data_IF_669270065508
#
_entry.id   IF_669270065508
#
_cell.length_a   1.000
_cell.length_b   1.000
_cell.length_c   1.000
_cell.angle_alpha   90.00
_cell.angle_beta   90.00
_cell.angle_gamma   90.00
#
_symmetry.space_group_name_H-M   'P 1'
#
loop_
_entity.id
_entity.type
_entity.pdbx_description
1 polymer ?
#
# COMPACT_ATOMS: atom_id res chain seq x y z
N UNK A 1 -13.60 38.15 -16.89
CA UNK A 1 -12.09 38.27 -16.60
C UNK A 1 -12.12 38.15 -15.17
N UNK A 2 -12.18 37.44 -14.31
CA UNK A 2 -11.74 37.20 -13.16
C UNK A 2 -9.85 36.90 -12.98
N UNK A 3 -9.35 37.87 -12.56
CA UNK A 3 -7.44 37.81 -12.35
C UNK A 3 -7.08 36.84 -11.29
N UNK A 4 -6.17 35.94 -11.60
CA UNK A 4 -5.84 35.87 -10.10
C UNK A 4 -5.84 35.55 -9.16
N UNK A 5 -6.33 34.33 -8.31
CA UNK A 5 -5.83 34.23 -7.09
C UNK A 5 -6.05 32.69 -7.14
N UNK A 6 -6.13 32.12 -8.03
CA UNK A 6 -6.48 30.72 -7.87
C UNK A 6 -4.93 29.08 -7.95
N UNK A 7 -4.00 29.97 -7.92
CA UNK A 7 -2.90 29.02 -8.57
C UNK A 7 -2.50 27.75 -7.27
N UNK A 8 -2.49 28.81 -5.83
CA UNK A 8 -2.03 28.41 -4.06
C UNK A 8 -3.26 27.91 -3.81
N UNK A 9 -4.55 27.87 -4.10
CA UNK A 9 -6.19 27.21 -3.70
C UNK A 9 -6.05 26.06 -5.07
N UNK A 10 -5.64 25.72 -5.82
CA UNK A 10 -5.38 25.50 -6.46
C UNK A 10 -4.74 23.55 -6.27
N UNK A 11 -3.34 24.42 -5.87
CA UNK A 11 -2.44 23.20 -5.34
C UNK A 11 -2.34 23.10 -4.14
N UNK A 12 -2.98 23.19 -2.96
CA UNK A 12 -3.97 22.88 -1.79
C UNK A 12 -5.16 22.48 -1.92
N UNK A 13 -6.14 21.65 -2.16
CA UNK A 13 -7.61 21.25 -2.29
C UNK A 13 -8.01 21.24 -0.93
N UNK A 14 -7.39 20.97 0.08
CA UNK A 14 -7.79 20.80 1.59
C UNK A 14 -8.51 22.43 1.70
N UNK A 15 -8.40 23.62 0.99
CA UNK A 15 -8.55 25.02 1.23
C UNK A 15 -9.96 24.84 0.53
N UNK A 16 -10.55 24.13 -0.45
CA UNK A 16 -11.68 24.34 -1.44
C UNK A 16 -12.37 23.09 -0.74
N UNK A 17 -12.50 22.23 -0.53
CA UNK A 17 -13.51 21.60 0.39
C UNK A 17 -13.89 21.86 1.61
N UNK A 18 -12.38 21.87 2.63
CA UNK A 18 -12.55 22.17 4.05
C UNK A 18 -13.81 22.91 4.38
N UNK A 19 -14.04 24.51 4.00
CA UNK A 19 -14.68 25.09 4.05
C UNK A 19 -15.95 25.41 3.55
N UNK A 20 -16.24 23.95 2.66
CA UNK A 20 -17.81 23.77 2.11
C UNK A 20 -18.15 22.37 2.50
N UNK A 21 -17.51 21.77 3.55
CA UNK A 21 -17.82 20.40 4.33
C UNK A 21 -19.33 20.55 5.13
N UNK A 22 -20.39 19.84 4.99
CA UNK A 22 -21.43 19.99 5.50
C UNK A 22 -20.91 18.67 6.87
N UNK A 23 -20.97 19.11 7.88
CA UNK A 23 -20.70 18.89 8.88
C UNK A 23 -21.73 17.73 9.71
N UNK A 24 -22.94 18.48 9.69
CA UNK A 24 -24.13 17.30 10.04
C UNK A 24 -24.68 15.98 9.51
N UNK A 25 -24.62 15.97 8.20
CA UNK A 25 -24.73 15.14 7.28
C UNK A 25 -23.58 13.96 6.86
N UNK A 26 -22.47 14.68 6.63
CA UNK A 26 -21.24 13.73 6.23
C UNK A 26 -20.52 13.09 7.33
N UNK A 27 -20.39 13.66 8.36
CA UNK A 27 -19.92 13.52 9.74
C UNK A 27 -19.78 11.95 10.01
N UNK A 28 -20.59 11.41 10.23
CA UNK A 28 -21.24 10.17 10.45
C UNK A 28 -20.68 9.21 9.81
N UNK A 29 -20.98 9.08 8.47
CA UNK A 29 -20.07 8.19 7.12
C UNK A 29 -18.72 8.24 7.14
N UNK A 30 -18.12 9.65 7.49
CA UNK A 30 -16.88 9.67 6.81
C UNK A 30 -16.04 9.34 8.33
N UNK A 31 -16.90 9.07 10.02
CA UNK A 31 -15.97 9.01 10.68
C UNK A 31 -16.02 6.91 10.51
N UNK A 32 -17.64 6.27 10.16
CA UNK A 32 -17.61 5.11 10.08
C UNK A 32 -16.49 4.74 8.84
N UNK A 33 -16.53 5.02 7.97
CA UNK A 33 -15.46 5.07 6.95
C UNK A 33 -14.05 4.71 7.02
N UNK A 34 -13.40 5.74 7.53
CA UNK A 34 -12.78 5.93 8.25
C UNK A 34 -11.94 5.58 9.46
N UNK A 35 -12.85 5.33 10.34
CA UNK A 35 -12.40 4.06 11.35
C UNK A 35 -11.99 2.60 10.14
N UNK A 36 -13.20 2.16 9.62
CA UNK A 36 -13.26 1.14 8.95
C UNK A 36 -12.15 0.83 8.20
N UNK A 37 -11.97 1.64 7.32
CA UNK A 37 -10.22 1.78 6.50
C UNK A 37 -9.46 1.86 7.71
N UNK A 38 -9.34 2.90 8.20
CA UNK A 38 -8.33 2.54 9.55
C UNK A 38 -7.73 1.10 9.84
N UNK A 39 -9.06 0.54 10.56
CA UNK A 39 -9.13 -1.10 11.02
C UNK A 39 -8.17 -1.83 9.85
N UNK A 40 -8.08 -1.60 8.41
CA UNK A 40 -8.03 -2.50 7.47
C UNK A 40 -6.38 -2.19 6.93
N UNK A 41 -6.09 -0.62 7.25
CA UNK A 41 -4.86 -0.84 7.14
C UNK A 41 -4.03 -1.54 8.04
N UNK A 42 -3.87 -1.88 9.49
CA UNK A 42 -3.33 -2.25 10.01
C UNK A 42 -2.57 -3.66 9.56
N UNK A 43 -3.66 -4.19 9.24
CA UNK A 43 -3.59 -6.05 8.98
C UNK A 43 -2.67 -6.37 7.32
N UNK A 44 -2.88 -5.40 6.61
CA UNK A 44 -2.21 -5.01 5.46
C UNK A 44 -1.21 -4.49 5.59
N UNK A 45 -0.69 -3.41 6.07
CA UNK A 45 0.28 -2.78 6.27
C UNK A 45 1.34 -3.32 6.74
N UNK A 46 1.21 -4.33 8.19
CA UNK A 46 1.86 -5.64 8.29
C UNK A 46 2.51 -6.54 7.80
N UNK A 47 1.46 -7.20 6.73
CA UNK A 47 1.43 -8.23 5.90
C UNK A 47 2.30 -7.70 4.27
N UNK A 48 1.87 -5.93 3.94
CA UNK A 48 2.78 -5.88 2.58
C UNK A 48 4.30 -5.68 3.48
N UNK A 49 4.55 -5.20 4.47
CA UNK A 49 6.10 -4.63 5.15
C UNK A 49 6.96 -5.83 5.08
N UNK A 50 6.25 -7.72 5.19
CA UNK A 50 7.29 -8.79 4.52
C UNK A 50 7.16 -8.77 3.36
N UNK A 51 6.29 -8.12 2.63
CA UNK A 51 7.02 -8.53 0.91
C UNK A 51 8.37 -7.11 0.28
N UNK A 52 8.25 -5.93 1.29
CA UNK A 52 9.17 -5.37 1.30
C UNK A 52 10.36 -6.10 1.97
N UNK A 53 10.42 -6.91 2.34
CA UNK A 53 11.45 -7.54 3.51
C UNK A 53 11.37 -6.75 4.28
N UNK A 54 10.86 -5.75 5.02
CA UNK A 54 11.13 -5.43 6.30
C UNK A 54 10.14 -5.79 7.57
N UNK A 55 9.93 -4.94 8.84
CA UNK A 55 9.65 -5.19 10.16
C UNK A 55 7.99 -5.22 9.68
N UNK A 56 7.41 -5.77 9.99
CA UNK A 56 5.68 -5.15 10.64
C UNK A 56 5.23 -3.85 10.58
N UNK A 57 6.26 -2.93 11.57
CA UNK A 57 5.91 -1.82 12.42
C UNK A 57 6.25 -0.67 11.17
N UNK A 58 7.26 -0.94 10.07
CA UNK A 58 7.15 0.10 8.93
C UNK A 58 5.87 -0.14 7.78
N UNK A 59 5.33 -0.78 7.68
CA UNK A 59 3.93 -0.94 7.40
C UNK A 59 2.67 -0.24 8.17
N UNK A 60 2.95 -0.10 9.20
CA UNK A 60 2.00 0.89 10.01
C UNK A 60 2.26 2.21 9.71
N UNK A 61 3.59 2.54 9.66
CA UNK A 61 4.22 3.81 9.28
C UNK A 61 3.39 4.35 7.84
N UNK A 62 3.82 3.35 7.36
CA UNK A 62 3.66 3.41 5.67
C UNK A 62 2.22 3.30 5.23
N UNK A 63 1.49 3.18 6.31
CA UNK A 63 -0.05 3.24 6.33
C UNK A 63 -0.47 4.48 6.46
N UNK A 64 0.02 5.28 8.18
CA UNK A 64 -0.34 6.45 8.69
C UNK A 64 0.26 7.89 7.82
N UNK A 65 1.57 7.90 7.63
CA UNK A 65 2.03 9.22 7.04
C UNK A 65 1.58 9.33 5.97
N UNK A 66 1.58 8.47 4.99
CA UNK A 66 1.29 8.52 3.52
C UNK A 66 -0.27 9.54 3.04
N UNK A 67 -1.31 8.70 4.32
CA UNK A 67 -2.71 8.93 4.46
C UNK A 67 -2.70 10.56 5.25
N UNK A 68 -2.04 10.96 5.76
CA UNK A 68 -2.25 12.23 6.22
C UNK A 68 -1.49 13.14 5.66
N UNK A 69 -0.31 12.79 5.03
CA UNK A 69 -0.35 14.04 4.05
C UNK A 69 -0.78 14.27 2.48
N UNK A 70 -1.53 13.18 2.35
CA UNK A 70 -2.80 12.87 1.04
C UNK A 70 -3.85 14.16 1.30
N UNK A 71 -4.32 14.09 2.61
CA UNK A 71 -5.35 14.87 2.78
C UNK A 71 -5.12 16.49 2.35
N UNK A 72 -4.04 16.75 2.94
CA UNK A 72 -3.31 17.89 1.99
C UNK A 72 -3.39 18.63 0.83
N UNK A 73 -3.11 17.38 -0.18
CA UNK A 73 -2.41 17.63 -1.31
C UNK A 73 -3.79 17.05 -2.37
N UNK A 74 -4.07 15.81 -2.25
CA UNK A 74 -4.62 15.13 -3.14
C UNK A 74 -6.41 15.43 -3.36
N UNK A 75 -6.79 15.58 -4.59
CA UNK A 75 -8.62 15.83 -5.11
C UNK A 75 -9.31 14.38 -5.33
N UNK A 76 -8.27 13.15 -4.84
CA UNK A 76 -9.81 12.07 -4.90
C UNK A 76 -9.90 11.97 -3.77
N UNK A 77 -11.37 12.02 -3.47
CA UNK A 77 -12.02 12.31 -2.53
C UNK A 77 -12.27 10.85 -1.08
N UNK A 78 -12.48 9.71 -2.22
CA UNK A 78 -12.62 8.42 -1.66
C UNK A 78 -11.36 7.35 -1.52
N UNK A 79 -10.00 7.85 -2.64
CA UNK A 79 -8.90 7.30 -2.16
C UNK A 79 -8.26 6.99 -0.99
N UNK A 80 -8.15 5.39 -0.84
CA UNK A 80 -7.58 5.62 0.50
C UNK A 80 -5.89 5.01 -0.35
N UNK A 81 -5.22 6.33 0.34
CA UNK A 81 -3.43 6.13 0.50
C UNK A 81 -2.84 5.52 0.77
N UNK A 82 -1.74 4.10 0.26
CA UNK A 82 -0.84 3.81 2.04
C UNK A 82 -0.26 2.70 1.05
N UNK A 83 0.02 1.45 1.83
CA UNK A 83 0.17 0.17 1.55
C UNK A 83 -0.15 -0.50 0.21
N UNK A 84 0.55 -0.92 -1.00
CA UNK A 84 -0.11 -1.74 -2.02
C UNK A 84 0.82 -3.00 -2.17
N UNK A 85 0.27 -3.75 -2.51
CA UNK A 85 0.89 -4.95 -2.72
C UNK A 85 1.59 -5.18 -3.93
N UNK A 86 1.51 -4.06 -5.03
CA UNK A 86 2.30 -4.50 -6.61
C UNK A 86 3.67 -3.64 -5.99
N UNK A 87 3.23 -2.32 -5.63
CA UNK A 87 4.30 -1.17 -5.23
C UNK A 87 5.55 -1.90 -3.97
N UNK A 88 5.01 -3.10 -2.92
CA UNK A 88 5.68 -3.62 -2.17
C UNK A 88 6.34 -4.14 -2.62
N UNK A 89 6.22 -5.45 -3.49
CA UNK A 89 7.11 -6.30 -3.94
C UNK A 89 7.95 -5.60 -5.12
N UNK A 90 7.67 -4.86 -5.81
CA UNK A 90 8.71 -3.73 -6.49
C UNK A 90 9.78 -3.37 -5.55
N UNK A 91 9.11 -2.45 -4.64
CA UNK A 91 10.24 -1.81 -3.38
C UNK A 91 11.07 -3.00 -2.74
N UNK A 92 10.56 -4.21 -2.39
CA UNK A 92 11.23 -5.54 -2.19
C UNK A 92 12.24 -5.84 -2.94
N UNK A 93 11.99 -6.10 -4.86
CA UNK A 93 12.78 -6.31 -4.80
C UNK A 93 14.30 -5.65 -5.35
N UNK A 94 13.83 -4.14 -5.35
CA UNK A 94 14.55 -3.37 -5.26
C UNK A 94 15.83 -3.02 -3.87
N UNK A 95 15.50 -3.71 -2.85
CA UNK A 95 15.30 -3.18 -1.58
C UNK A 95 16.36 -4.66 -1.37
N UNK A 96 15.91 -5.38 -1.82
CA UNK A 96 16.85 -6.87 -2.26
C UNK A 96 18.35 -6.86 -2.78
N UNK A 97 18.03 -5.70 -3.80
CA UNK A 97 19.18 -6.28 -4.91
C UNK A 97 20.28 -5.15 -4.71
N UNK A 98 19.89 -4.13 -3.67
CA UNK A 98 20.62 -3.25 -3.48
C UNK A 98 21.26 -3.30 -2.28
N UNK A 99 20.15 -3.56 -1.47
CA UNK A 99 20.81 -4.21 0.27
C UNK A 99 22.23 -5.75 -0.15
N UNK A 100 21.79 -6.43 -0.65
CA UNK A 100 22.75 -7.48 -1.38
C UNK A 100 24.07 -6.92 -1.94
N UNK A 101 23.85 -5.72 -2.22
CA UNK A 101 25.31 -5.16 -3.47
C UNK A 101 25.80 -4.58 -1.84
N UNK A 102 25.51 -3.80 -1.23
CA UNK A 102 26.15 -3.04 -0.05
C UNK A 102 26.71 -3.87 0.47
N UNK A 103 25.88 -5.04 1.32
CA UNK A 103 26.40 -5.73 2.25
C UNK A 103 27.22 -6.24 1.44
N UNK A 104 27.94 -6.96 0.39
CA UNK A 104 29.22 -7.45 -0.53
C UNK A 104 30.23 -6.55 -0.49
N UNK A 105 29.95 -5.11 -0.28
CA UNK A 105 30.48 -3.93 -0.64
C UNK A 105 31.39 -3.60 0.92
N UNK A 106 31.37 -4.06 1.90
CA UNK A 106 30.74 -3.32 3.57
C UNK A 106 31.38 -4.93 4.29
N UNK A 107 31.63 -6.00 3.69
CA UNK A 107 32.17 -7.17 3.98
C UNK A 107 31.46 -7.80 5.27
N UNK A 108 31.67 -9.27 5.22
CA UNK A 108 30.77 -10.27 6.03
C UNK A 108 30.24 -10.34 7.52
N UNK A 109 30.83 -9.27 8.42
CA UNK A 109 30.81 -9.27 9.73
C UNK A 109 29.31 -8.33 9.99
N UNK A 110 28.24 -8.28 9.10
CA UNK A 110 27.51 -7.05 9.63
C UNK A 110 26.49 -8.10 10.36
N UNK A 111 25.70 -7.56 11.60
CA UNK A 111 24.80 -7.89 12.29
C UNK A 111 23.50 -7.94 11.86
N UNK A 112 22.64 -8.92 12.01
CA UNK A 112 21.47 -8.58 11.67
C UNK A 112 20.31 -7.36 11.58
N UNK A 113 20.85 -6.51 12.66
CA UNK A 113 20.24 -4.68 13.04
C UNK A 113 21.16 -4.32 11.80
N UNK A 114 21.89 -4.25 11.79
CA UNK A 114 22.91 -3.60 10.38
C UNK A 114 22.40 -3.50 9.09
N UNK A 115 21.91 -4.93 8.90
CA UNK A 115 21.28 -4.91 7.45
C UNK A 115 19.95 -4.70 7.32
N UNK A 116 18.92 -4.96 8.66
CA UNK A 116 17.75 -4.02 8.54
C UNK A 116 18.09 -2.65 8.50
N UNK A 117 19.04 -1.91 9.28
CA UNK A 117 19.09 -0.32 9.05
C UNK A 117 19.11 -0.29 7.86
N UNK A 118 20.47 -0.67 7.11
CA UNK A 118 20.10 -0.44 5.56
C UNK A 118 19.25 -0.69 4.34
N UNK A 119 18.66 -1.82 4.55
CA UNK A 119 17.23 -2.22 4.42
C UNK A 119 16.28 -0.68 4.34
N UNK A 120 16.37 -0.27 5.32
CA UNK A 120 15.36 0.47 6.14
C UNK A 120 15.92 2.41 5.36
N UNK A 121 17.05 2.41 5.05
CA UNK A 121 17.38 3.90 4.22
C UNK A 121 17.38 3.40 3.15
N UNK A 122 17.32 2.16 2.42
CA UNK A 122 17.63 2.17 1.07
C UNK A 122 16.09 2.50 0.38
N UNK A 123 15.06 1.74 1.17
CA UNK A 123 13.91 1.96 1.31
C UNK A 123 13.04 3.57 1.11
N UNK A 124 13.77 4.22 2.14
CA UNK A 124 13.74 5.36 2.11
C UNK A 124 14.06 6.40 1.23
N UNK A 125 15.15 6.31 0.82
CA UNK A 125 15.76 7.00 -0.80
C UNK A 125 15.07 6.21 -1.43
N UNK A 126 14.44 5.11 -2.38
CA UNK A 126 13.67 4.82 -3.11
C UNK A 126 12.74 6.04 -2.70
N UNK A 127 11.83 6.10 -1.59
CA UNK A 127 10.73 6.56 -1.67
C UNK A 127 11.46 7.97 -2.44
N UNK A 128 12.51 8.91 -1.53
CA UNK A 128 12.26 10.30 -2.07
C UNK A 128 12.58 10.18 -3.56
N UNK A 129 13.82 9.26 -4.20
CA UNK A 129 13.52 9.16 -6.10
C UNK A 129 12.76 9.22 -6.33
N UNK A 130 11.36 8.09 -6.10
CA UNK A 130 9.92 8.15 -6.84
C UNK A 130 9.13 9.65 -6.40
N UNK A 131 9.94 10.62 -5.35
CA UNK A 131 8.42 11.17 -4.96
C UNK A 131 9.11 12.76 -6.07
N UNK A 132 10.82 12.94 -6.54
CA UNK A 132 11.37 13.53 -7.16
C UNK A 132 10.91 13.38 -8.52
N UNK A 133 10.89 12.01 -8.67
CA UNK A 133 10.23 11.31 -10.21
C UNK A 133 8.87 12.10 -10.36
N UNK A 134 7.88 11.67 -9.79
CA UNK A 134 6.70 12.27 -9.67
C UNK A 134 6.54 13.68 -9.82
N UNK A 135 7.13 14.61 -8.95
CA UNK A 135 7.35 15.90 -9.16
C UNK A 135 7.76 16.60 -10.40
N UNK A 136 8.59 15.79 -10.48
CA UNK A 136 9.42 16.00 -12.20
C UNK A 136 8.09 15.81 -13.22
N UNK A 137 7.40 14.87 -13.13
CA UNK A 137 6.30 14.48 -14.49
C UNK A 137 5.24 14.81 -13.93
N UNK A 138 4.52 15.81 -12.74
CA UNK A 138 4.20 16.71 -12.73
C UNK A 138 4.13 17.98 -13.73
N UNK A 139 5.90 18.74 -13.53
CA UNK A 139 6.05 19.91 -14.29
C UNK A 139 6.09 19.80 -15.28
N UNK A 140 6.58 18.78 -16.19
CA UNK A 140 6.46 18.47 -18.03
C UNK A 140 5.26 18.06 -17.89
N UNK A 141 4.40 18.66 -17.08
CA UNK A 141 2.57 17.82 -17.83
C UNK A 141 2.41 16.90 -18.50
N UNK A 142 3.08 15.67 -18.10
CA UNK A 142 2.94 13.95 -18.05
C UNK A 142 1.75 13.34 -18.14
N UNK A 143 0.69 14.09 -17.54
CA UNK A 143 -0.43 13.71 -17.18
C UNK A 143 -1.48 12.98 -18.94
N UNK A 144 -0.40 13.70 -20.03
CA UNK A 144 -0.68 13.03 -21.42
C UNK A 144 -0.28 11.49 -21.69
N UNK A 145 0.69 11.35 -20.63
CA UNK A 145 1.44 9.69 -20.98
C UNK A 145 -0.02 8.95 -20.22
N UNK A 146 -0.87 9.06 -19.31
CA UNK A 146 -1.34 8.48 -18.61
C UNK A 146 -2.89 8.38 -19.66
N UNK A 147 -3.04 9.36 -20.17
CA UNK A 147 -4.43 9.26 -20.77
C UNK A 147 -4.10 8.38 -22.11
N UNK A 148 -2.89 7.85 -22.81
CA UNK A 148 -2.85 6.80 -23.30
C UNK A 148 -2.65 5.81 -22.93
N UNK A 149 -2.73 5.22 -21.42
CA UNK A 149 -3.02 3.92 -21.32
C UNK A 149 -4.10 3.39 -21.13
N UNK A 150 -4.24 2.30 -22.13
CA UNK A 150 -5.80 1.85 -22.13
C UNK A 150 -6.32 0.47 -21.02
N UNK A 151 -7.41 0.51 -20.66
CA UNK A 151 -7.82 -0.58 -19.83
C UNK A 151 -6.89 -1.80 -20.01
N UNK A 152 -7.24 -2.03 -20.98
CA UNK A 152 -6.50 -3.28 -21.43
C UNK A 152 -5.46 -3.43 -20.56
N UNK A 153 -4.13 -2.04 -21.01
CA UNK A 153 -2.71 -2.55 -19.85
C UNK A 153 -2.99 -2.97 -18.81
N UNK A 154 -3.73 -1.80 -18.18
CA UNK A 154 -3.70 -2.10 -16.81
C UNK A 154 -4.47 -3.22 -15.94
N UNK A 155 -5.41 -4.08 -16.97
CA UNK A 155 -5.86 -5.02 -16.22
C UNK A 155 -4.92 -6.01 -16.64
N UNK A 156 -4.14 -6.31 -17.93
CA UNK A 156 -2.64 -7.19 -17.94
C UNK A 156 -1.94 -6.97 -17.19
N UNK A 157 -1.49 -5.79 -16.43
CA UNK A 157 -0.61 -5.54 -15.80
C UNK A 157 -0.99 -6.21 -13.97
N UNK A 158 -2.43 -5.75 -13.77
CA UNK A 158 -2.93 -6.15 -12.47
C UNK A 158 -2.90 -7.50 -12.22
N UNK A 159 -3.48 -8.20 -13.59
CA UNK A 159 -3.27 -9.69 -13.58
C UNK A 159 -1.92 -10.45 -13.31
N UNK A 160 -1.05 -9.54 -13.73
CA UNK A 160 0.86 -10.44 -13.74
C UNK A 160 1.20 -10.39 -12.11
N UNK A 161 1.12 -8.66 -11.78
CA UNK A 161 1.29 -8.55 -10.34
C UNK A 161 0.26 -9.15 -9.24
N UNK A 162 -0.90 -10.00 -9.22
CA UNK A 162 -1.61 -10.80 -9.18
C UNK A 162 -0.91 -12.17 -8.74
N UNK A 163 -0.62 -12.50 -10.04
CA UNK A 163 0.25 -13.96 -10.23
C UNK A 163 1.65 -13.50 -9.50
N UNK A 164 2.31 -12.67 -9.26
CA UNK A 164 3.34 -12.37 -8.56
C UNK A 164 3.19 -12.50 -6.96
N UNK A 165 2.34 -11.22 -6.46
CA UNK A 165 1.56 -11.48 -5.32
C UNK A 165 0.96 -12.80 -4.80
N UNK A 166 0.61 -13.88 -5.41
CA UNK A 166 0.17 -14.82 -5.01
C UNK A 166 1.58 -15.51 -4.54
N UNK A 167 2.40 -15.92 -5.68
CA UNK A 167 3.79 -16.53 -5.59
C UNK A 167 4.56 -16.44 -4.30
N UNK A 168 4.35 -14.96 -3.94
CA UNK A 168 5.16 -14.12 -2.86
C UNK A 168 4.65 -14.80 -1.53
N UNK A 169 3.48 -14.99 -1.65
CA UNK A 169 3.00 -15.59 -0.39
C UNK A 169 3.17 -17.03 -0.01
N UNK A 170 2.44 -17.96 -1.17
CA UNK A 170 2.66 -19.31 -0.84
C UNK A 170 3.86 -19.92 -0.02
N UNK A 171 4.88 -19.35 0.22
CA UNK A 171 6.07 -19.47 0.98
C UNK A 171 5.41 -19.66 2.51
N UNK A 172 5.39 -18.52 2.45
CA UNK A 172 4.60 -18.36 4.20
C UNK A 172 3.37 -19.37 4.48
N UNK A 173 2.33 -19.45 3.66
CA UNK A 173 1.61 -20.58 3.47
C UNK A 173 1.75 -21.73 4.14
N UNK A 174 2.52 -22.24 3.59
CA UNK A 174 3.28 -23.25 3.55
C UNK A 174 4.82 -23.40 4.96
N UNK A 175 4.54 -22.48 5.36
CA UNK A 175 5.68 -22.25 6.49
C UNK A 175 7.05 -22.25 5.83
N UNK A 176 7.80 -21.80 5.00
CA UNK A 176 9.05 -22.23 4.46
C UNK A 176 9.76 -21.37 4.10
N UNK A 177 11.32 -21.66 4.52
CA UNK A 177 11.76 -19.83 4.31
C UNK A 177 12.58 -20.39 3.09
N UNK A 178 12.11 -19.58 2.12
CA UNK A 178 12.98 -19.75 0.21
C UNK A 178 14.21 -18.50 0.25
N UNK A 179 14.89 -19.02 -0.47
CA UNK A 179 15.56 -17.78 -0.69
C UNK A 179 15.11 -16.86 -1.54
N UNK A 180 15.35 -15.59 -1.89
CA UNK A 180 14.87 -14.75 -2.67
C UNK A 180 15.67 -14.11 -3.69
N UNK A 181 14.61 -14.57 -5.01
CA UNK A 181 15.42 -14.43 -6.43
C UNK A 181 14.68 -13.04 -6.51
N UNK A 182 16.23 -12.60 -7.79
CA UNK A 182 15.63 -11.40 -8.88
C UNK A 182 15.65 -11.74 -10.19
N UNK A 183 15.02 -10.62 -10.88
CA UNK A 183 15.89 -10.54 -12.54
C UNK A 183 14.73 -11.62 -13.23
N UNK A 184 14.84 -11.54 -14.67
CA UNK A 184 13.99 -12.32 -15.33
C UNK A 184 13.40 -13.64 -15.29
N UNK A 185 12.43 -14.08 -15.37
CA UNK A 185 12.22 -15.36 -15.03
C UNK A 185 12.27 -16.10 -13.62
N UNK A 186 12.21 -15.19 -12.50
CA UNK A 186 11.84 -15.21 -10.95
C UNK A 186 10.92 -16.59 -10.67
N UNK A 187 10.06 -16.32 -11.49
CA UNK A 187 8.71 -17.06 -11.17
C UNK A 187 9.28 -18.69 -10.90
N UNK A 188 10.12 -18.87 -12.35
CA UNK A 188 10.09 -20.55 -12.30
C UNK A 188 11.24 -20.99 -11.62
N UNK A 189 11.93 -20.07 -10.96
CA UNK A 189 12.76 -20.12 -9.92
C UNK A 189 12.43 -20.03 -8.86
N UNK A 190 11.18 -19.44 -8.00
CA UNK A 190 10.59 -19.84 -7.13
C UNK A 190 9.73 -20.64 -7.05
N UNK A 191 9.40 -21.24 -8.36
CA UNK A 191 8.28 -22.57 -7.83
C UNK A 191 9.38 -23.97 -7.54
N UNK A 192 10.51 -24.09 -8.66
CA UNK A 192 11.36 -24.91 -8.53
C UNK A 192 11.87 -25.39 -7.24
N UNK A 193 11.99 -24.10 -6.11
CA UNK A 193 12.49 -23.94 -4.50
C UNK A 193 11.15 -24.33 -3.87
N UNK A 194 9.97 -24.02 -4.24
CA UNK A 194 9.03 -24.23 -3.60
C UNK A 194 8.64 -25.62 -3.67
N UNK A 195 8.73 -26.35 -4.61
CA UNK A 195 8.64 -28.24 -5.01
C UNK A 195 9.64 -28.64 -4.21
N UNK A 196 10.70 -28.45 -5.04
CA UNK A 196 11.81 -28.69 -3.77
C UNK A 196 11.96 -29.19 -2.02
N UNK A 197 11.33 -27.72 -1.74
CA UNK A 197 10.94 -27.81 -0.19
C UNK A 197 9.49 -28.22 -0.08
N UNK A 198 8.68 -28.74 -0.76
CA UNK A 198 7.64 -29.74 -0.52
C UNK A 198 7.90 -31.10 -0.74
N UNK A 199 9.25 -31.46 -1.60
CA UNK A 199 9.58 -33.07 -2.04
C UNK A 199 10.53 -33.40 -0.58
N UNK A 200 11.25 -32.45 0.42
CA UNK A 200 12.17 -32.64 0.74
C UNK A 200 11.33 -32.22 2.87
N UNK A 201 9.77 -32.52 2.77
CA UNK A 201 9.22 -32.28 3.87
C UNK A 201 9.52 -31.06 4.33
N UNK A 202 10.04 -30.05 4.17
CA UNK A 202 10.14 -29.58 5.21
C UNK A 202 8.94 -28.07 5.46
N UNK A 203 8.05 -28.41 5.20
CA UNK A 203 6.49 -28.04 5.54
C UNK A 203 6.59 -27.58 6.40
N UNK A 204 6.02 -27.17 7.13
CA UNK A 204 5.52 -26.89 8.53
C UNK A 204 3.77 -26.66 8.62
N UNK A 205 3.47 -28.32 8.71
CA UNK A 205 2.21 -28.35 8.32
C UNK A 205 0.98 -27.90 9.17
N UNK A 206 1.33 -27.08 10.33
CA UNK A 206 0.23 -26.27 11.27
C UNK A 206 0.45 -24.79 11.05
N UNK A 207 1.57 -24.61 10.11
CA UNK A 207 1.31 -22.99 9.30
C UNK A 207 0.37 -23.33 8.20
N UNK A 208 0.84 -24.45 7.46
CA UNK A 208 -0.29 -24.69 6.33
C UNK A 208 -1.83 -24.85 7.08
N UNK A 209 -2.21 -25.86 7.69
CA UNK A 209 -3.43 -25.75 8.14
C UNK A 209 -3.90 -24.80 8.66
N UNK A 210 -3.16 -24.15 10.02
CA UNK A 210 -3.42 -22.59 10.08
C UNK A 210 -4.16 -21.64 8.76
N UNK A 211 -3.14 -21.45 7.77
CA UNK A 211 -3.43 -20.60 6.75
C UNK A 211 -4.73 -21.17 5.77
N UNK A 212 -4.83 -22.52 5.61
CA UNK A 212 -6.11 -22.84 5.04
C UNK A 212 -7.24 -22.56 5.81
N UNK A 213 -7.37 -22.80 6.97
CA UNK A 213 -8.27 -22.35 7.71
C UNK A 213 -8.36 -20.80 7.92
N UNK A 214 -7.61 -19.77 8.38
CA UNK A 214 -7.89 -18.44 7.69
C UNK A 214 -8.62 -18.23 6.56
N UNK A 215 -8.13 -18.77 5.25
CA UNK A 215 -8.64 -18.90 3.86
C UNK A 215 -10.16 -18.91 4.29
N UNK A 216 -10.19 -20.13 4.71
CA UNK A 216 -11.73 -20.45 4.56
C UNK A 216 -12.42 -19.98 5.39
N UNK A 217 -12.15 -19.41 6.61
CA UNK A 217 -12.51 -18.58 7.36
C UNK A 217 -13.16 -17.01 7.03
N UNK A 218 -12.34 -16.87 6.39
CA UNK A 218 -12.43 -15.09 5.53
C UNK A 218 -13.28 -15.55 4.42
N UNK A 219 -13.32 -16.40 3.77
CA UNK A 219 -14.28 -16.78 2.45
C UNK A 219 -15.46 -16.88 2.89
N UNK A 220 -15.80 -17.52 4.25
CA UNK A 220 -17.13 -17.57 4.51
C UNK A 220 -17.84 -16.39 5.15
N UNK A 221 -17.00 -16.03 5.95
CA UNK A 221 -17.72 -14.43 6.41
C UNK A 221 -17.89 -13.88 5.31
N UNK A 222 -16.35 -13.18 4.07
CA UNK A 222 -16.73 -12.36 3.20
C UNK A 222 -17.98 -12.99 2.40
N UNK A 223 -17.98 -13.91 2.01
CA UNK A 223 -19.47 -14.57 0.44
C UNK A 223 -20.20 -14.57 1.66
N UNK A 224 -20.81 -15.59 2.47
CA UNK A 224 -22.23 -15.93 3.02
C UNK A 224 -22.29 -15.01 4.40
N UNK A 225 -21.53 -15.10 5.23
CA UNK A 225 -22.24 -13.85 6.43
C UNK A 225 -22.39 -12.53 5.87
N UNK A 226 -21.50 -11.82 5.01
CA UNK A 226 -21.57 -10.40 5.24
C UNK A 226 -22.97 -10.01 4.05
N UNK A 227 -23.46 -10.44 3.19
CA UNK A 227 -24.81 -10.57 2.42
C UNK A 227 -25.82 -10.57 3.60
N UNK A 228 -25.65 -11.46 4.29
CA UNK A 228 -26.82 -11.63 5.32
C UNK A 228 -26.95 -10.51 6.72
N UNK A 229 -25.22 -10.30 6.77
CA UNK A 229 -25.50 -8.64 7.95
C UNK A 229 -25.60 -7.32 6.94
N UNK A 230 -25.19 -7.20 6.02
CA UNK A 230 -25.41 -5.98 5.42
C UNK A 230 -27.33 -5.56 4.71
N UNK A 231 -27.69 -7.01 5.28
CA UNK A 231 -29.03 -6.89 5.32
C UNK A 231 -30.04 -6.38 6.52
N UNK A 232 -28.88 -6.08 7.07
CA UNK A 232 -29.27 -5.29 8.96
C UNK A 232 -28.84 -4.22 9.54
N UNK A 233 -27.65 -4.08 8.85
CA UNK A 233 -26.52 -3.15 9.82
C UNK A 233 -26.00 -2.82 7.84
N UNK A 234 -25.55 -1.52 7.91
CA UNK A 234 -24.65 -0.28 6.84
C UNK A 234 -22.84 -0.44 6.92
N UNK A 235 -22.78 -0.97 8.11
CA UNK A 235 -21.56 -0.58 8.33
C UNK A 235 -20.29 -2.20 8.19
N UNK A 236 -19.36 -1.77 6.98
CA UNK A 236 -18.86 -2.95 6.52
C UNK A 236 -18.01 -3.93 7.81
N UNK A 237 -17.88 -4.91 8.10
CA UNK A 237 -17.49 -5.62 8.89
C UNK A 237 -16.16 -6.29 8.80
N UNK A 238 -15.00 -5.45 9.91
CA UNK A 238 -13.71 -6.10 9.51
C UNK A 238 -13.21 -7.53 9.75
N UNK A 239 -13.65 -8.56 8.97
CA UNK A 239 -13.51 -9.68 9.53
C UNK A 239 -11.75 -10.32 9.62
N UNK A 240 -11.14 -9.54 9.00
CA UNK A 240 -9.41 -9.59 8.83
C UNK A 240 -8.92 -9.60 10.15
N UNK A 241 -9.50 -8.46 11.08
CA UNK A 241 -9.38 -8.34 12.37
C UNK A 241 -9.67 -8.68 13.08
N UNK A 242 -10.70 -9.28 13.33
CA UNK A 242 -11.30 -10.63 14.27
C UNK A 242 -10.47 -12.02 14.23
N UNK A 243 -10.41 -12.10 12.91
CA UNK A 243 -9.12 -13.46 12.72
C UNK A 243 -8.26 -12.79 13.02
N UNK A 244 -7.41 -11.37 13.11
CA UNK A 244 -5.90 -11.58 13.63
C UNK A 244 -6.45 -11.76 15.41
N UNK A 245 -7.20 -11.23 15.74
CA UNK A 245 -7.30 -10.91 16.84
C UNK A 245 -7.36 -12.35 17.57
N UNK A 246 -8.44 -13.19 17.20
CA UNK A 246 -8.56 -14.56 17.77
C UNK A 246 -7.31 -15.56 17.46
N UNK A 247 -6.97 -15.68 15.99
CA UNK A 247 -5.58 -16.47 15.31
C UNK A 247 -4.25 -16.09 16.88
N UNK A 248 -4.62 -14.21 17.26
CA UNK A 248 -3.54 -14.05 17.86
C UNK A 248 -3.51 -14.76 19.72
N UNK A 249 -4.87 -14.62 20.10
CA UNK A 249 -5.18 -15.30 21.29
C UNK A 249 -5.35 -17.05 21.15
N UNK A 250 -5.11 -17.21 20.67
CA UNK A 250 -5.04 -19.22 20.02
C UNK A 250 -3.77 -19.03 20.14
N UNK A 251 -3.02 -18.61 19.54
CA UNK A 251 -1.73 -18.78 19.28
C UNK A 251 -0.83 -18.69 20.59
N UNK A 252 -0.90 -17.35 21.01
CA UNK A 252 -0.62 -17.79 22.35
C UNK A 252 -0.99 -18.20 23.83
N UNK A 253 -2.52 -18.82 23.60
CA UNK A 253 -2.77 -19.95 24.82
C UNK A 253 -2.44 -21.31 24.27
N UNK A 254 -2.00 -21.47 23.19
CA UNK A 254 -1.19 -23.10 22.38
C UNK A 254 0.11 -22.61 22.62
N UNK A 255 0.69 -21.72 22.82
CA UNK A 255 2.34 -21.45 22.62
C UNK A 255 2.93 -21.70 21.04
N UNK A 256 1.97 -21.52 20.22
CA UNK A 256 2.28 -22.41 18.79
C UNK A 256 3.64 -21.99 18.97
N UNK A 257 4.38 -20.94 18.71
CA UNK A 257 5.89 -20.91 18.27
C UNK A 257 6.62 -21.73 18.69
N UNK A 258 6.63 -22.23 20.31
CA UNK A 258 7.44 -22.34 21.66
C UNK A 258 7.04 -24.15 21.18
N UNK A 259 6.08 -24.83 20.77
CA UNK A 259 5.60 -26.13 20.66
C UNK A 259 5.76 -26.46 19.18
N UNK A 260 5.72 -25.98 17.89
CA UNK A 260 5.62 -26.25 16.46
C UNK A 260 6.40 -25.22 15.74
N UNK A 261 7.51 -24.53 16.48
CA UNK A 261 8.45 -23.70 15.54
C UNK A 261 7.83 -22.90 14.40
N UNK A 262 6.49 -22.06 14.77
CA UNK A 262 5.89 -21.41 14.24
C UNK A 262 6.04 -19.90 14.12
N UNK A 263 6.25 -19.35 12.88
CA UNK A 263 7.01 -17.67 12.64
C UNK A 263 6.07 -17.39 12.99
N UNK A 264 6.47 -16.12 14.56
CA UNK A 264 5.77 -15.45 14.38
C UNK A 264 5.99 -13.87 14.45
N UNK A 265 4.76 -12.68 14.19
CA UNK A 265 5.40 -11.19 14.33
C UNK A 265 6.79 -10.62 15.23
N UNK A 266 6.33 -11.01 16.33
CA UNK A 266 7.66 -10.71 17.14
C UNK A 266 7.12 -9.60 18.46
N UNK A 267 8.18 -9.05 18.78
CA UNK A 267 7.95 -7.80 19.43
C UNK A 267 7.85 -6.29 18.68
N UNK A 268 6.81 -5.52 18.71
CA UNK A 268 6.65 -4.19 17.29
C UNK A 268 6.89 -3.17 18.54
N UNK A 269 8.44 -2.69 18.32
CA UNK A 269 8.27 -1.82 18.94
C UNK A 269 7.23 -0.33 19.04
N UNK A 270 6.72 0.62 20.14
CA UNK A 270 6.29 1.44 20.43
C UNK A 270 6.43 2.34 20.34
N UNK A 271 6.33 3.58 19.63
CA UNK A 271 7.13 5.16 18.94
C UNK A 271 6.44 5.43 18.06
N UNK A 272 6.88 6.33 17.87
CA UNK A 272 6.88 7.74 16.66
C UNK A 272 8.31 7.24 16.08
N UNK A 273 9.00 6.76 14.76
CA UNK A 273 9.99 7.12 14.34
C UNK A 273 10.87 8.63 14.35
N UNK A 274 11.76 8.62 14.76
CA UNK A 274 12.63 9.93 14.22
C UNK A 274 12.72 10.42 12.91
N UNK A 275 12.43 11.35 12.39
CA UNK A 275 12.63 12.20 11.13
C UNK A 275 14.30 11.66 10.70
N UNK A 276 14.53 11.09 9.74
CA UNK A 276 15.96 11.04 9.09
C UNK A 276 16.02 11.41 7.55
N UNK A 277 17.26 12.34 6.72
CA UNK A 277 17.11 12.22 6.05
C UNK A 277 17.53 10.99 4.91
N UNK A 278 16.93 10.70 3.91
CA UNK A 278 17.04 9.51 3.29
C UNK A 278 19.29 9.62 2.31
N UNK A 279 19.74 8.79 2.35
CA UNK A 279 21.10 8.52 1.43
C UNK A 279 21.04 8.79 0.34
N UNK A 280 20.87 10.19 -0.42
CA UNK A 280 21.24 10.05 -1.56
C UNK A 280 22.42 9.71 -2.66
N UNK A 281 23.49 8.93 -1.86
CA UNK A 281 24.30 8.31 -2.62
C UNK A 281 24.20 7.26 -3.66
N UNK A 282 23.44 6.46 -3.01
CA UNK A 282 22.38 5.00 -3.61
C UNK A 282 21.92 5.30 -5.14
N UNK A 283 21.00 6.43 -4.86
CA UNK A 283 20.20 6.94 -6.01
C UNK A 283 20.64 6.43 -7.62
N UNK A 284 21.91 6.41 -7.55
CA UNK A 284 22.74 5.66 -9.42
C UNK A 284 21.96 4.66 -9.31
N UNK A 285 21.67 3.28 -8.06
CA UNK A 285 21.39 2.21 -8.40
C UNK A 285 20.36 2.13 -7.71
N UNK A 286 19.39 2.99 -7.50
CA UNK A 286 17.71 2.59 -7.77
C UNK A 286 16.72 2.97 -8.21
N UNK A 287 17.91 4.15 -9.54
CA UNK A 287 16.65 5.61 -10.56
C UNK A 287 16.09 4.62 -11.34
N UNK A 288 16.33 3.17 -11.69
CA UNK A 288 15.39 3.07 -13.01
C UNK A 288 14.40 1.79 -12.11
N UNK A 289 14.11 1.42 -11.06
CA UNK A 289 13.22 1.15 -10.07
C UNK A 289 12.23 1.90 -9.90
N UNK A 290 12.89 3.38 -9.39
CA UNK A 290 12.14 4.86 -8.98
C UNK A 290 11.37 4.78 -10.21
N UNK A 291 11.95 5.19 -11.76
CA UNK A 291 11.23 5.47 -12.48
C UNK A 291 9.54 4.50 -12.96
N UNK A 292 9.71 3.07 -12.67
CA UNK A 292 8.84 2.09 -13.03
C UNK A 292 8.09 2.05 -11.72
N UNK A 293 8.42 2.54 -10.36
CA UNK A 293 7.19 2.39 -9.68
C UNK A 293 6.75 3.81 -9.30
N UNK A 294 7.44 4.90 -9.65
CA UNK A 294 6.90 6.27 -10.16
C UNK A 294 5.48 6.13 -10.97
N UNK A 295 5.88 5.68 -12.12
CA UNK A 295 4.35 5.08 -12.58
C UNK A 295 3.48 4.52 -12.71
N UNK A 296 3.73 3.34 -12.19
CA UNK A 296 3.05 2.00 -11.63
C UNK A 296 2.43 2.87 -10.39
N UNK A 297 2.52 3.97 -9.50
CA UNK A 297 2.00 4.36 -8.26
C UNK A 297 1.23 5.13 -8.81
N UNK A 298 1.50 6.02 -9.81
CA UNK A 298 0.39 7.30 -10.44
C UNK A 298 -0.52 6.56 -11.17
N UNK A 299 -0.32 5.50 -12.20
CA UNK A 299 -1.33 4.90 -12.75
C UNK A 299 -2.71 3.98 -12.04
N UNK A 300 -1.69 3.07 -11.08
CA UNK A 300 -3.06 2.76 -10.46
C UNK A 300 -3.95 3.62 -9.57
N UNK A 301 -3.47 5.51 -8.55
CA UNK A 301 -3.99 6.08 -8.38
C UNK A 301 -4.96 6.48 -8.88
N UNK A 302 -4.63 6.85 -10.39
CA UNK A 302 -5.43 7.83 -11.25
C UNK A 302 -6.27 6.76 -12.20
N UNK A 303 -6.26 5.64 -12.26
CA UNK A 303 -7.25 4.46 -12.67
C UNK A 303 -8.21 4.60 -11.62
N UNK A 304 -8.25 4.04 -10.26
CA UNK A 304 -8.65 4.08 -9.06
C UNK A 304 -9.36 5.53 -8.89
N UNK A 305 -9.36 6.50 -9.32
CA UNK A 305 -9.46 7.68 -9.03
C UNK A 305 -10.65 7.71 -9.91
N UNK A 306 -9.98 7.75 -11.32
CA UNK A 306 -11.58 8.09 -12.72
C UNK A 306 -12.60 6.84 -12.32
N UNK A 307 -12.16 5.71 -12.10
CA UNK A 307 -13.47 4.61 -11.68
C UNK A 307 -14.80 5.52 -10.79
N UNK A 308 -14.05 5.56 -9.51
CA UNK A 308 -14.94 6.53 -8.42
C UNK A 308 -15.03 7.55 -8.83
N UNK A 309 -14.40 8.50 -9.29
CA UNK A 309 -15.11 9.65 -10.40
C UNK A 309 -16.29 9.52 -11.32
N UNK A 310 -16.57 8.63 -11.85
CA UNK A 310 -17.11 8.04 -13.30
C UNK A 310 -18.39 7.60 -11.96
N UNK A 311 -18.50 6.88 -10.54
CA UNK A 311 -19.31 6.48 -10.17
C UNK A 311 -20.36 7.80 -9.42
N UNK A 312 -19.62 8.75 -8.75
CA UNK A 312 -20.17 10.08 -8.38
C UNK A 312 -19.88 11.15 -8.78
N UNK A 313 -20.07 10.88 -10.14
CA UNK A 313 -20.26 12.50 -11.42
C UNK A 313 -19.12 13.27 -10.77
N UNK A 314 -18.00 13.15 -10.44
CA UNK A 314 -16.86 14.29 -10.39
C UNK A 314 -15.67 13.83 -11.28
N UNK A 315 -14.62 14.94 -11.18
CA UNK A 315 -13.43 15.28 -12.29
C UNK A 315 -12.28 15.33 -11.32
N UNK A 316 -11.14 14.43 -11.49
CA UNK A 316 -9.61 14.32 -10.92
C UNK A 316 -9.07 15.00 -12.15
N UNK A 317 -7.92 15.79 -11.36
CA UNK A 317 -6.74 16.64 -11.77
C UNK A 317 -5.89 15.94 -11.66
N UNK A 318 -5.53 14.69 -12.72
CA UNK A 318 -4.46 14.16 -13.06
C UNK A 318 -2.95 14.88 -12.66
N UNK A 319 -2.78 16.27 -13.11
CA UNK A 319 -1.46 16.70 -12.58
C UNK A 319 -1.46 17.09 -11.28
N UNK A 320 -2.67 17.33 -10.43
CA UNK A 320 -2.35 17.31 -8.96
C UNK A 320 -2.33 16.53 -9.06
N UNK A 321 -2.55 14.88 -8.97
CA UNK A 321 -2.18 13.97 -8.42
C UNK A 321 -0.84 13.01 -8.18
N UNK A 322 0.09 13.81 -9.72
CA UNK A 322 1.42 13.86 -9.70
C UNK A 322 1.98 14.30 -8.45
N UNK A 323 1.57 15.40 -8.61
CA UNK A 323 2.51 16.38 -7.39
C UNK A 323 2.20 15.71 -5.58
N UNK A 324 0.73 15.56 -5.62
CA UNK A 324 0.01 14.62 -4.62
C UNK A 324 1.00 14.07 -4.09
N UNK A 325 1.29 12.95 -4.95
CA UNK A 325 2.14 11.24 -4.63
C UNK A 325 3.39 11.62 -4.58
N UNK A 326 4.08 12.69 -5.54
CA UNK A 326 5.56 12.91 -5.06
C UNK A 326 5.70 13.79 -4.02
N UNK A 327 5.02 14.68 -3.23
CA UNK A 327 4.87 15.17 -1.89
C UNK A 327 4.97 13.94 -0.87
N UNK A 328 3.84 13.37 -1.17
CA UNK A 328 3.61 12.46 0.11
C UNK A 328 4.50 11.15 -0.41
N UNK A 329 4.82 10.76 -0.83
CA UNK A 329 6.44 10.09 -1.05
C UNK A 329 7.68 10.87 -0.68
N UNK A 330 7.94 11.93 -1.15
CA UNK A 330 9.20 12.60 -0.59
C UNK A 330 9.03 13.10 1.08
N UNK A 331 7.68 13.47 1.56
CA UNK A 331 7.70 13.46 3.00
C UNK A 331 7.60 12.48 3.57
N UNK A 332 7.20 11.18 2.84
CA UNK A 332 7.54 9.57 3.64
C UNK A 332 8.37 9.37 3.90
N UNK A 333 9.46 9.84 2.56
CA UNK A 333 10.81 9.15 2.98
C UNK A 333 11.55 9.83 3.93
N UNK A 334 11.30 10.50 4.61
CA UNK A 334 12.43 11.27 5.68
C UNK A 334 11.66 10.10 6.79
N UNK A 335 10.41 10.04 7.00
CA UNK A 335 9.98 8.28 8.08
C UNK A 335 10.49 7.08 7.51
N UNK A 336 10.60 6.12 7.77
CA UNK A 336 11.11 4.15 7.79
C UNK A 336 9.84 4.18 7.06
N UNK A 337 9.44 4.64 5.60
CA UNK A 337 8.08 4.45 4.96
C UNK A 337 8.63 4.00 3.71
N UNK A 338 8.32 2.91 3.16
CA UNK A 338 8.09 2.89 1.81
C UNK A 338 7.30 3.61 0.76
N UNK A 339 6.97 3.84 -0.65
CA UNK A 339 6.50 4.50 -1.21
C UNK A 339 5.10 4.37 -1.22
N UNK A 340 4.33 5.26 -1.08
CA UNK A 340 2.78 4.18 -0.69
C UNK A 340 1.93 4.97 -2.45
N UNK A 341 0.74 4.28 -2.59
CA UNK A 341 -0.19 3.99 -3.57
C UNK A 341 -1.27 3.52 -3.10
N UNK A 342 -2.24 3.97 -3.89
CA UNK A 342 -4.34 3.66 -3.77
C UNK A 342 -4.16 2.30 -3.62
N UNK A 343 -4.71 1.45 -2.64
CA UNK A 343 -5.07 0.07 -2.61
C UNK A 343 -6.60 0.46 -3.27
N UNK A 344 -6.89 -0.59 -3.92
CA UNK A 344 -8.39 -0.89 -4.73
C UNK A 344 -9.41 -1.14 -3.33
N UNK A 345 -9.07 -2.08 -2.96
CA UNK A 345 -10.30 -3.09 -1.85
C UNK A 345 -10.50 -1.95 -0.94
N UNK A 346 -9.70 -1.27 -0.23
CA UNK A 346 -9.61 -0.02 0.38
C UNK A 346 -10.61 1.16 0.11
N UNK A 347 -10.49 1.67 -0.76
CA UNK A 347 -11.07 2.76 -1.65
C UNK A 347 -12.81 1.96 -1.79
N UNK A 348 -12.66 1.27 -2.46
CA UNK A 348 -14.43 0.72 -2.56
C UNK A 348 -14.65 0.23 -0.94
N UNK A 349 -14.43 -0.29 -0.15
CA UNK A 349 -15.13 -0.28 1.02
C UNK A 349 -15.08 1.13 1.67
N UNK A 350 -13.96 1.81 1.37
CA UNK A 350 -14.50 3.37 1.56
C UNK A 350 -15.59 4.31 1.36
N UNK A 351 -15.56 3.96 -0.22
CA UNK A 351 -16.78 4.67 -1.28
C UNK A 351 -18.16 3.50 -0.26
N UNK A 352 -18.28 2.26 -0.78
CA UNK A 352 -19.53 1.62 -0.24
C UNK A 352 -19.79 2.08 1.45
N UNK A 353 -19.04 2.21 2.28
CA UNK A 353 -19.13 3.16 3.42
C UNK A 353 -19.76 4.17 3.21
N UNK A 354 -19.86 5.07 2.22
CA UNK A 354 -20.71 6.36 1.82
C UNK A 354 -19.92 7.57 2.45
N UNK A 355 -18.61 7.23 2.28
CA UNK A 355 -17.67 8.49 2.85
C UNK A 355 -18.06 9.60 1.82
N UNK A 356 -18.29 10.68 2.82
CA UNK A 356 -18.55 11.80 1.43
C UNK A 356 -17.44 13.25 1.66
N UNK A 357 -16.63 13.07 2.52
CA UNK A 357 -15.51 13.84 2.05
C UNK A 357 -14.65 14.59 1.47
N UNK A 358 -13.80 15.19 1.31
CA UNK A 358 -13.77 16.29 0.08
C UNK A 358 -14.98 16.32 -0.93
N UNK A 359 -16.13 16.51 -0.52
CA UNK A 359 -17.41 17.21 -1.51
C UNK A 359 -17.06 18.45 -1.44
N UNK A 360 -16.90 18.86 -2.82
CA UNK A 360 -17.00 20.57 -3.00
C UNK A 360 -18.54 20.54 -3.07
N UNK A 361 -19.47 21.32 -2.24
CA UNK A 361 -20.40 21.92 -1.95
C UNK A 361 -20.67 23.32 -3.17
N UNK A 362 -20.70 23.21 -4.92
CA UNK A 362 -20.62 24.64 -5.18
C UNK A 362 -20.54 23.97 -6.72
N UNK A 363 -20.53 23.49 -6.87
CA UNK A 363 -20.60 23.02 -8.87
C UNK A 363 -21.11 22.56 -9.15
N UNK A 364 -22.92 23.40 -8.95
CA UNK A 364 -23.77 23.54 -10.11
C UNK A 364 -23.36 23.63 -11.50
N UNK A 365 -22.75 22.92 -12.26
CA UNK A 365 -22.95 22.30 -13.42
C UNK A 365 -23.72 23.14 -14.22
N UNK A 366 -23.51 24.39 -14.34
CA UNK A 366 -24.50 25.04 -15.66
C UNK A 366 -24.04 24.71 -17.18
N UNK A 367 -24.42 23.48 -16.86
CA UNK A 367 -24.22 22.66 -18.63
C UNK A 367 -25.80 23.00 -18.80
N UNK A 368 -26.61 23.90 -18.88
CA UNK A 368 -27.65 24.00 -19.37
C UNK A 368 -27.99 25.55 -19.52
N UNK A 369 -27.32 26.03 -21.22
CA UNK A 369 -26.73 27.04 -22.07
C UNK A 369 -26.13 27.11 -23.20
#
# INVERSE_FOLDING_TARGET
MKKGTSGWRDFIPITKWLPSYDVKQNLINDIIGGVTVGILHVPQGMAYASLVGLKPVYGLYTSLFPSLIYMFFGTSRHVSLGVFAVVSLMSGSCNLRVTQELVAQNGTNLTKAEIEGISVDVVKSLGLAIGMIQIIMGLIKANYLISYLSDQIILGFTTGAAVHVLTAQLNKILGVALPRHTGMGKLFYIYRDLLNSILDDKVNKITLAASIAAIVILYIAKYHLTPALCAKTRIPIPYDLFLIVVGTAVSSYFAINSNYHVKIVGHIPTGFPSPALPDVSIFGKIVGDALAIAIVSVVVTVSMGKVIAKKHDYVIDVRQEFFALGIVASFCSMFPCWPASTALARTLINDNAGTKTQKIVGVQDNRDK
#
